data_IF_553626809596
#
_entry.id   IF_553626809596
#
_cell.length_a   1.000
_cell.length_b   1.000
_cell.length_c   1.000
_cell.angle_alpha   90.00
_cell.angle_beta   90.00
_cell.angle_gamma   90.00
#
_symmetry.space_group_name_H-M   'P 1'
#
loop_
_entity.id
_entity.type
_entity.pdbx_description
1 polymer ?
#
# COMPACT_ATOMS: atom_id res chain seq x y z
N UNK A 1 0.29 5.42 -21.52
CA UNK A 1 -0.30 4.80 -20.32
C UNK A 1 0.47 5.83 -19.21
N UNK A 2 -0.27 6.63 -18.46
CA UNK A 2 1.17 7.46 -17.42
C UNK A 2 1.47 6.48 -16.23
N UNK A 3 2.64 6.89 -15.50
CA UNK A 3 3.00 6.26 -14.54
C UNK A 3 2.43 6.62 -13.19
N UNK A 4 1.46 6.09 -12.50
CA UNK A 4 1.01 6.34 -11.26
C UNK A 4 2.43 6.96 -10.26
N UNK A 5 3.71 5.85 -10.24
CA UNK A 5 4.83 6.00 -9.73
C UNK A 5 5.87 6.38 -10.61
N UNK A 6 6.75 7.20 -10.01
CA UNK A 6 8.23 7.09 -10.60
C UNK A 6 9.08 7.61 -9.40
N UNK A 7 10.11 6.52 -9.41
CA UNK A 7 11.09 6.71 -8.24
C UNK A 7 12.78 7.17 -8.98
N UNK A 8 13.25 8.12 -9.04
CA UNK A 8 14.52 8.47 -9.66
C UNK A 8 15.57 8.94 -8.83
N UNK A 9 16.30 7.94 -8.67
CA UNK A 9 17.77 7.85 -7.80
C UNK A 9 17.43 8.38 -6.54
N UNK A 10 17.01 7.55 -5.87
CA UNK A 10 16.21 8.14 -4.43
C UNK A 10 17.40 7.48 -3.66
N UNK A 11 17.69 8.33 -2.40
CA UNK A 11 18.72 7.94 -1.52
C UNK A 11 17.82 8.74 -0.38
N UNK A 12 18.14 7.47 0.55
CA UNK A 12 17.96 7.69 2.32
C UNK A 12 18.25 7.41 3.15
N UNK A 13 18.63 8.42 3.90
CA UNK A 13 19.18 7.86 5.24
C UNK A 13 18.83 8.24 6.95
N UNK A 14 18.84 7.23 7.77
CA UNK A 14 18.65 7.14 8.88
C UNK A 14 19.50 6.75 9.86
N UNK A 15 19.42 7.69 10.55
CA UNK A 15 20.44 7.96 11.46
C UNK A 15 22.06 7.63 11.45
N UNK A 16 22.21 8.78 10.45
CA UNK A 16 23.91 8.68 9.18
C UNK A 16 23.89 7.38 8.97
N UNK A 17 22.92 6.51 8.69
CA UNK A 17 23.40 5.45 7.71
C UNK A 17 22.27 5.59 6.54
N UNK A 18 23.06 4.90 5.15
CA UNK A 18 22.33 4.68 4.47
C UNK A 18 21.71 3.40 4.10
N UNK A 19 20.33 4.07 3.84
CA UNK A 19 18.94 2.80 3.37
C UNK A 19 18.28 2.53 2.20
N UNK A 20 18.59 3.61 1.50
CA UNK A 20 18.17 3.12 0.15
C UNK A 20 19.62 4.39 -0.53
N UNK A 21 20.03 3.70 -1.60
CA UNK A 21 21.27 4.42 -2.57
C UNK A 21 21.00 4.14 -3.90
N UNK A 22 20.46 5.08 -4.46
CA UNK A 22 19.93 5.52 -5.82
C UNK A 22 18.99 4.45 -6.56
N UNK A 23 17.92 4.14 -5.53
CA UNK A 23 16.39 3.16 -6.30
C UNK A 23 15.82 4.02 -6.68
N UNK A 24 14.97 2.92 -8.04
CA UNK A 24 14.41 3.56 -9.19
C UNK A 24 13.15 2.82 -9.32
N UNK A 25 12.51 3.50 -9.47
CA UNK A 25 10.69 2.55 -9.76
C UNK A 25 10.35 3.16 -10.82
N UNK A 26 9.29 2.25 -11.25
CA UNK A 26 8.19 3.28 -12.33
C UNK A 26 7.10 1.85 -12.45
N UNK A 27 5.68 2.32 -11.76
CA UNK A 27 4.60 1.76 -11.88
C UNK A 27 3.43 2.57 -13.05
N UNK A 28 2.80 1.62 -13.65
CA UNK A 28 1.90 1.93 -14.38
C UNK A 28 0.59 1.93 -13.49
N UNK A 29 -0.99 1.84 -13.97
CA UNK A 29 -1.92 1.84 -13.43
C UNK A 29 -2.50 0.87 -13.49
N UNK A 30 -2.74 0.13 -12.53
CA UNK A 30 -3.22 -1.45 -12.76
C UNK A 30 -2.13 -2.47 -12.01
N UNK A 31 -0.49 -1.96 -12.20
CA UNK A 31 0.32 -2.71 -11.97
C UNK A 31 0.66 -3.15 -10.65
N UNK A 32 0.99 -4.93 -9.87
CA UNK A 32 0.99 -5.05 -8.83
C UNK A 32 2.89 -5.05 -8.96
N UNK A 33 3.74 -4.20 -7.95
CA UNK A 33 5.05 -4.43 -7.35
C UNK A 33 4.92 -5.75 -6.20
N UNK A 34 5.71 -6.59 -6.10
CA UNK A 34 6.30 -7.04 -4.92
C UNK A 34 7.33 -6.64 -4.87
N UNK A 35 7.52 -6.16 -3.41
CA UNK A 35 8.72 -5.64 -2.89
C UNK A 35 9.38 -6.88 -2.25
N UNK A 36 10.32 -7.83 -2.29
CA UNK A 36 11.08 -8.77 -1.12
C UNK A 36 12.07 -8.40 -0.52
N UNK A 37 12.65 -8.57 0.72
CA UNK A 37 13.79 -8.14 1.46
C UNK A 37 14.18 -8.80 2.62
N UNK A 38 15.14 -8.55 3.02
CA UNK A 38 15.77 -8.97 4.30
C UNK A 38 15.17 -8.07 5.27
N UNK A 39 14.50 -8.56 6.62
CA UNK A 39 14.27 -7.61 8.00
C UNK A 39 15.33 -6.36 8.12
N UNK A 40 14.42 -5.31 8.00
CA UNK A 40 15.78 -3.75 8.51
C UNK A 40 16.16 -3.93 7.44
N UNK A 41 16.10 -4.08 5.78
CA UNK A 41 16.86 -3.77 4.09
C UNK A 41 16.32 -1.98 3.56
N UNK A 42 15.40 -1.67 4.09
CA UNK A 42 14.83 -0.35 4.16
C UNK A 42 13.58 -0.36 3.76
N UNK A 43 12.91 -2.02 3.05
CA UNK A 43 11.26 -1.60 2.23
C UNK A 43 10.24 -0.97 2.43
N UNK A 44 10.36 -0.65 4.14
CA UNK A 44 9.36 0.08 5.09
C UNK A 44 9.30 1.55 4.92
N UNK A 45 10.91 1.69 5.16
CA UNK A 45 11.29 3.27 4.48
C UNK A 45 11.10 3.69 3.31
N UNK A 46 11.57 2.91 2.47
CA UNK A 46 10.97 3.61 1.00
C UNK A 46 9.43 3.68 0.82
N UNK A 47 8.47 2.81 1.43
CA UNK A 47 6.71 3.12 1.49
C UNK A 47 6.72 4.77 2.09
N UNK A 48 7.21 4.44 3.15
CA UNK A 48 7.44 5.85 3.81
C UNK A 48 7.58 7.08 2.96
N UNK A 49 8.87 6.79 2.34
CA UNK A 49 9.38 7.91 1.34
C UNK A 49 8.04 8.45 0.20
N UNK A 50 7.90 7.49 0.17
CA UNK A 50 6.39 7.86 -1.11
C UNK A 50 5.24 8.22 -0.92
N UNK A 51 5.38 7.68 0.38
CA UNK A 51 3.86 8.11 1.47
C UNK A 51 4.43 9.88 1.31
N UNK A 52 5.27 10.74 1.72
CA UNK A 52 5.55 11.45 2.15
C UNK A 52 5.87 11.58 3.78
N UNK A 53 5.98 10.62 4.20
CA UNK A 53 6.31 10.58 5.68
C UNK A 53 7.22 10.02 6.43
N UNK A 54 8.59 10.20 5.21
CA UNK A 54 10.06 10.39 5.40
C UNK A 54 10.30 11.26 4.21
N UNK A 55 11.02 11.84 4.52
CA UNK A 55 12.16 12.67 3.00
C UNK A 55 13.04 12.38 2.90
N UNK A 56 13.72 11.98 1.60
CA UNK A 56 14.63 11.47 0.86
C UNK A 56 15.65 12.42 1.23
N UNK A 57 16.92 12.17 0.84
CA UNK A 57 18.58 13.10 0.88
C UNK A 57 18.93 13.44 -0.72
N UNK A 58 18.05 12.69 -1.46
CA UNK A 58 18.60 12.72 -2.98
C UNK A 58 17.58 12.20 -4.12
N UNK A 59 17.47 12.66 -4.97
CA UNK A 59 16.16 11.84 -5.45
C UNK A 59 14.99 12.54 -6.08
N UNK A 60 14.23 12.07 -6.91
CA UNK A 60 12.72 12.41 -7.42
C UNK A 60 11.42 11.40 -6.87
N UNK A 61 10.56 11.73 -6.42
CA UNK A 61 9.36 11.25 -6.51
C UNK A 61 7.97 11.74 -6.88
N UNK A 62 7.65 11.16 -8.50
CA UNK A 62 6.48 12.11 -9.06
C UNK A 62 5.04 11.13 -8.42
N UNK A 63 4.12 10.79 -8.47
CA UNK A 63 2.67 10.82 -8.67
C UNK A 63 1.85 11.24 -9.08
N UNK A 64 1.35 10.32 -10.06
CA UNK A 64 0.65 10.81 -11.51
C UNK A 64 1.13 11.83 -12.47
N UNK A 65 2.59 11.56 -12.55
CA UNK A 65 3.61 12.78 -13.63
C UNK A 65 3.50 14.02 -12.42
N UNK A 66 2.92 14.54 -11.24
CA UNK A 66 3.17 15.54 -10.47
C UNK A 66 4.64 15.23 -9.51
N UNK A 67 5.66 15.59 -9.59
CA UNK A 67 6.32 16.49 -8.31
C UNK A 67 6.42 15.81 -6.94
N UNK A 68 6.15 14.89 -6.25
CA UNK A 68 5.89 15.00 -5.00
C UNK A 68 6.70 15.29 -4.26
N UNK A 69 8.00 14.72 -4.33
CA UNK A 69 9.29 15.08 -3.52
C UNK A 69 10.51 15.56 -4.35
N UNK A 70 11.64 16.14 -4.04
CA UNK A 70 12.69 16.67 -4.84
C UNK A 70 13.86 16.72 -3.83
N UNK A 71 14.72 15.80 -3.29
CA UNK A 71 15.49 15.35 -2.17
C UNK A 71 14.67 15.54 -0.93
N UNK A 72 15.08 16.38 -0.17
CA UNK A 72 14.62 16.70 0.87
C UNK A 72 13.17 17.42 1.38
N UNK A 73 12.72 17.99 -0.12
CA UNK A 73 11.68 18.94 -0.43
C UNK A 73 10.39 18.08 -0.24
N UNK A 74 9.26 17.84 0.40
CA UNK A 74 8.02 17.78 0.39
C UNK A 74 7.43 18.61 -0.03
N UNK A 75 7.00 18.41 -1.63
CA UNK A 75 6.48 19.46 -2.38
C UNK A 75 4.67 18.99 -2.28
N UNK A 76 4.49 17.81 -1.82
CA UNK A 76 3.08 17.31 -2.33
C UNK A 76 3.09 16.29 -0.45
N UNK A 77 2.17 17.27 0.33
CA UNK A 77 2.85 16.81 1.64
C UNK A 77 1.71 15.25 1.63
N UNK A 78 2.05 14.05 2.24
CA UNK A 78 1.59 13.44 2.88
C UNK A 78 -0.30 13.04 3.02
N UNK A 79 -0.92 13.96 3.31
CA UNK A 79 -2.74 14.14 3.09
C UNK A 79 -2.92 14.12 1.99
N UNK A 80 -2.16 14.95 0.94
CA UNK A 80 -3.04 15.35 -0.38
C UNK A 80 -2.26 14.35 -1.59
N UNK A 81 -1.29 13.91 -1.02
CA UNK A 81 -0.72 12.76 -1.93
C UNK A 81 -1.87 11.39 -2.58
N UNK A 82 -1.73 10.68 -3.61
CA UNK A 82 -3.04 9.79 -4.14
C UNK A 82 -2.88 8.71 -3.79
N UNK A 83 -2.91 8.44 -2.32
CA UNK A 83 -2.29 6.91 -1.57
C UNK A 83 -2.81 6.48 -0.69
N UNK A 84 -3.39 5.57 -0.50
CA UNK A 84 -3.76 4.46 0.33
C UNK A 84 -2.37 3.91 0.77
N UNK A 85 -2.57 3.86 2.29
CA UNK A 85 -1.00 2.80 2.99
C UNK A 85 -1.98 2.08 3.96
N UNK A 86 -1.92 0.92 3.84
CA UNK A 86 -1.58 -0.08 4.58
C UNK A 86 -0.40 -0.40 5.82
N UNK A 87 -0.13 0.35 6.83
CA UNK A 87 0.58 0.30 7.40
C UNK A 87 0.35 -1.12 8.52
N UNK A 88 2.33 -2.33 8.81
CA UNK A 88 2.50 -3.36 9.25
C UNK A 88 1.28 -3.10 10.54
N UNK A 89 0.86 -3.93 11.34
CA UNK A 89 0.26 -4.47 11.92
C UNK A 89 -1.06 -3.41 12.38
N UNK A 90 -1.54 -3.02 11.01
CA UNK A 90 -2.94 -2.41 10.58
C UNK A 90 -2.99 -0.94 11.05
N UNK A 91 -2.27 -0.86 12.20
CA UNK A 91 -2.20 0.75 13.22
C UNK A 91 -3.70 1.70 13.42
N UNK A 92 -4.62 0.39 13.80
CA UNK A 92 -5.94 0.97 13.76
C UNK A 92 -6.20 2.25 15.03
N UNK A 93 -6.69 2.92 14.62
CA UNK A 93 -7.08 3.87 16.07
C UNK A 93 -7.93 3.24 17.24
N UNK A 94 -8.07 2.68 18.68
CA UNK A 94 -8.41 1.82 19.43
C UNK A 94 -9.98 2.17 20.08
N UNK A 95 -9.81 3.70 20.03
CA UNK A 95 -11.13 4.47 20.17
C UNK A 95 -11.53 5.17 19.36
N UNK A 96 -12.14 5.09 17.94
CA UNK A 96 -12.75 4.96 16.74
C UNK A 96 -13.59 4.10 16.65
N UNK A 97 -14.96 4.23 16.35
CA UNK A 97 -15.83 2.98 15.89
C UNK A 97 -15.26 3.16 14.11
N UNK A 98 -15.67 1.51 13.47
CA UNK A 98 -14.78 0.95 12.51
C UNK A 98 -15.56 2.66 11.45
N UNK A 99 -16.74 2.92 11.79
CA UNK A 99 -17.66 4.09 10.77
C UNK A 99 -16.58 5.22 10.63
N UNK A 100 -16.43 5.79 11.89
CA UNK A 100 -15.51 7.07 12.35
C UNK A 100 -14.38 6.74 12.12
N UNK A 101 -13.42 5.72 12.35
CA UNK A 101 -11.96 5.40 11.69
C UNK A 101 -12.23 5.60 10.07
N UNK A 102 -13.38 5.60 9.18
CA UNK A 102 -12.95 5.79 7.60
C UNK A 102 -13.35 7.22 7.22
N UNK A 103 -14.37 7.43 8.48
CA UNK A 103 -14.90 9.04 8.01
C UNK A 103 -13.80 9.68 8.56
N UNK A 104 -13.18 9.48 9.43
CA UNK A 104 -11.68 10.55 9.37
C UNK A 104 -10.60 10.39 8.15
N UNK A 105 -10.86 9.88 7.68
CA UNK A 105 -10.11 10.13 6.18
C UNK A 105 -10.50 10.74 5.19
N UNK A 106 -11.90 10.49 5.78
CA UNK A 106 -13.02 11.30 4.52
C UNK A 106 -12.81 13.13 4.07
N UNK A 107 -12.86 12.88 5.54
CA UNK A 107 -12.99 14.16 6.75
C UNK A 107 -12.02 15.57 5.53
N UNK A 108 -12.31 16.31 5.00
CA UNK A 108 -11.45 17.29 4.26
C UNK A 108 -11.41 16.69 2.69
N UNK A 109 -12.03 16.23 1.90
CA UNK A 109 -12.01 15.74 0.95
C UNK A 109 -12.77 16.41 -0.55
N UNK A 110 -13.42 16.95 0.21
CA UNK A 110 -14.79 17.61 -0.33
C UNK A 110 -16.06 17.39 -0.71
N UNK A 111 -16.23 15.94 0.14
CA UNK A 111 -17.66 15.43 0.02
C UNK A 111 -18.04 15.92 1.53
N UNK A 112 -19.45 15.77 1.10
CA UNK A 112 -20.61 15.77 2.42
C UNK A 112 -20.84 15.27 3.01
N UNK A 113 -21.70 14.83 4.45
CA UNK A 113 -22.14 14.01 5.29
C UNK A 113 -22.77 12.48 4.40
N UNK A 114 -23.49 12.84 3.86
CA UNK A 114 -24.10 11.84 2.96
C UNK A 114 -23.26 11.06 1.56
N UNK A 115 -22.29 11.61 1.15
CA UNK A 115 -21.59 11.03 0.34
C UNK A 115 -20.74 10.21 0.85
N UNK A 116 -20.17 10.82 2.35
CA UNK A 116 -19.11 10.35 2.90
C UNK A 116 -19.73 8.94 3.47
N UNK A 117 -20.85 8.70 4.04
CA UNK A 117 -21.57 7.71 4.45
C UNK A 117 -21.49 6.82 3.89
N UNK A 118 -22.24 7.15 2.07
CA UNK A 118 -22.27 6.19 1.10
C UNK A 118 -21.01 5.48 0.80
N UNK A 119 -20.00 5.89 0.80
CA UNK A 119 -18.81 5.32 0.55
C UNK A 119 -17.90 4.73 1.67
N UNK A 120 -18.74 5.11 2.96
CA UNK A 120 -18.17 4.01 3.87
C UNK A 120 -18.83 2.66 3.61
N UNK A 121 -20.41 2.80 3.57
CA UNK A 121 -21.05 1.59 3.13
C UNK A 121 -20.65 0.74 1.92
N UNK A 122 -19.79 1.50 1.02
CA UNK A 122 -19.47 1.18 -0.64
C UNK A 122 -18.13 0.09 0.04
N UNK A 123 -17.09 0.94 1.16
CA UNK A 123 -16.12 0.05 1.26
C UNK A 123 -15.82 -0.89 2.20
N UNK A 124 -16.74 -0.81 3.32
CA UNK A 124 -17.15 -2.21 4.35
C UNK A 124 -18.01 -3.26 3.41
N UNK A 125 -18.66 -3.11 2.23
CA UNK A 125 -18.92 -4.34 1.37
C UNK A 125 -18.19 -5.01 1.06
N UNK A 126 -17.15 -4.02 -0.25
CA UNK A 126 -15.90 -4.49 -0.75
C UNK A 126 -15.15 -5.19 0.41
N UNK A 127 -15.28 -5.00 1.64
CA UNK A 127 -14.30 -5.68 2.25
C UNK A 127 -14.61 -6.58 3.07
N UNK A 128 -16.60 -7.09 2.94
CA UNK A 128 -16.95 -8.18 3.89
C UNK A 128 -16.99 -7.64 5.24
N UNK A 129 -17.44 -6.29 5.60
CA UNK A 129 -17.23 -5.79 6.86
C UNK A 129 -18.86 -5.06 6.89
N UNK A 130 -19.86 -5.26 6.46
CA UNK A 130 -20.61 -4.70 6.54
C UNK A 130 -22.03 -4.59 7.61
N UNK A 131 -22.29 -3.87 8.52
CA UNK A 131 -23.06 -3.68 9.63
C UNK A 131 -22.16 -4.04 10.84
N UNK A 132 -20.71 -3.64 10.72
CA UNK A 132 -19.54 -3.47 11.66
C UNK A 132 -19.47 -2.01 11.70
N UNK A 133 -20.19 -0.80 11.29
CA UNK A 133 -20.19 0.41 11.30
C UNK A 133 -20.01 0.86 12.78
N UNK A 134 -20.69 0.37 14.19
CA UNK A 134 -20.35 0.75 15.33
C UNK A 134 -19.28 -0.30 16.44
N UNK A 135 -19.07 -1.15 15.75
CA UNK A 135 -17.94 -1.85 16.27
C UNK A 135 -16.76 -1.02 16.30
N UNK A 136 -16.04 -1.46 17.78
CA UNK A 136 -14.70 -0.86 18.21
C UNK A 136 -13.92 -1.93 16.97
N UNK A 137 -12.29 -1.50 17.20
CA UNK A 137 -11.25 -2.22 16.85
C UNK A 137 -11.02 -3.67 17.56
N UNK A 138 -10.54 -3.05 19.29
CA UNK A 138 -10.68 -4.10 20.26
C UNK A 138 -11.83 -5.19 20.00
N UNK A 139 -12.83 -5.14 19.45
CA UNK A 139 -13.92 -6.11 19.32
C UNK A 139 -13.97 -7.16 17.91
N UNK A 140 -12.58 -6.62 16.92
CA UNK A 140 -12.43 -7.09 15.96
C UNK A 140 -11.59 -8.59 15.81
N UNK A 141 -11.75 -9.72 15.20
CA UNK A 141 -10.89 -10.56 15.31
C UNK A 141 -9.87 -10.08 14.35
N UNK A 142 -8.62 -10.79 14.51
CA UNK A 142 -7.22 -10.55 13.58
C UNK A 142 -7.80 -9.89 12.22
N UNK A 143 -8.06 -11.16 11.31
CA UNK A 143 -8.94 -10.99 10.22
C UNK A 143 -9.37 -9.90 9.86
N UNK A 144 -10.71 -9.75 11.08
CA UNK A 144 -11.32 -8.27 10.89
C UNK A 144 -10.50 -7.35 10.64
N UNK A 145 -9.74 -7.23 11.52
CA UNK A 145 -9.05 -5.50 12.01
C UNK A 145 -7.89 -5.38 10.85
N UNK A 146 -7.54 -6.59 10.08
CA UNK A 146 -6.94 -6.30 8.73
C UNK A 146 -7.49 -5.90 7.24
N UNK A 147 -8.49 -6.59 7.44
CA UNK A 147 -9.86 -5.97 6.91
C UNK A 147 -10.34 -4.71 7.14
N UNK A 148 -10.31 -3.97 7.74
CA UNK A 148 -10.90 -2.70 8.38
C UNK A 148 -9.30 -1.81 8.27
N UNK A 149 -8.40 -1.88 8.14
CA UNK A 149 -7.25 -1.72 7.86
C UNK A 149 -6.91 -1.25 6.56
N UNK A 150 -7.44 -2.57 5.42
CA UNK A 150 -7.34 -2.51 4.20
C UNK A 150 -8.83 -1.44 3.36
N UNK A 151 -9.77 -1.40 4.21
CA UNK A 151 -10.85 -0.49 4.10
C UNK A 151 -10.56 1.16 3.87
N UNK A 152 -10.00 1.35 5.18
CA UNK A 152 -9.17 2.78 5.54
C UNK A 152 -8.51 3.08 4.35
N UNK A 153 -7.55 2.08 3.69
CA UNK A 153 -6.11 2.30 3.10
C UNK A 153 -7.32 2.54 1.72
N UNK A 154 -8.39 1.85 1.23
CA UNK A 154 -9.13 2.13 0.37
C UNK A 154 -9.89 3.18 -0.02
N UNK A 155 -10.78 3.63 1.30
CA UNK A 155 -11.98 4.79 1.48
C UNK A 155 -11.86 5.74 0.54
N UNK A 156 -10.53 6.21 0.10
CA UNK A 156 -10.34 7.47 -0.32
C UNK A 156 -10.20 7.17 -1.73
N UNK A 157 -10.26 6.57 -2.68
CA UNK A 157 -10.52 5.85 -3.65
C UNK A 157 -8.44 6.37 -4.07
N UNK A 158 -7.63 5.82 -3.72
CA UNK A 158 -6.17 6.17 -3.98
C UNK A 158 -5.68 5.63 -5.57
N UNK A 159 -4.89 6.03 -6.30
CA UNK A 159 -4.19 5.71 -7.25
C UNK A 159 -3.26 4.82 -7.42
N UNK A 160 -2.84 4.93 -5.59
CA UNK A 160 -1.56 4.04 -5.40
C UNK A 160 -1.90 3.38 -3.72
N UNK A 161 -1.64 2.24 -4.02
CA UNK A 161 -1.94 1.06 -2.52
C UNK A 161 -0.49 0.86 -2.11
N UNK A 162 0.17 1.36 -1.10
CA UNK A 162 1.09 0.60 -0.23
C UNK A 162 0.33 0.07 0.37
N UNK A 163 1.49 -1.45 0.57
CA UNK A 163 1.07 -2.30 1.46
C UNK A 163 2.58 -2.78 2.25
N UNK A 164 2.17 -2.54 3.47
CA UNK A 164 3.45 -3.09 4.47
C UNK A 164 3.39 -4.35 5.23
N UNK A 165 3.75 -4.97 4.91
CA UNK A 165 3.42 -6.60 5.39
C UNK A 165 2.12 -6.94 5.66
N UNK A 166 1.33 -6.62 4.94
CA UNK A 166 -0.29 -6.87 5.04
C UNK A 166 -0.61 -8.30 5.22
N UNK A 167 -0.09 -9.12 5.35
CA UNK A 167 -0.18 -10.73 5.69
C UNK A 167 0.41 -11.00 6.69
N UNK A 168 1.28 -10.62 7.60
CA UNK A 168 2.08 -11.20 8.56
C UNK A 168 1.03 -12.10 9.67
N UNK A 169 0.30 -10.62 9.61
CA UNK A 169 -1.05 -11.59 10.93
C UNK A 169 -1.59 -12.49 10.93
N UNK A 170 -2.09 -13.22 9.26
CA UNK A 170 -2.89 -14.12 9.17
C UNK A 170 -2.58 -15.23 9.33
N UNK A 171 -3.60 -16.23 9.32
CA UNK A 171 -3.33 -17.99 9.03
C UNK A 171 -3.07 -18.08 7.38
N UNK A 172 -3.00 -19.24 7.14
CA UNK A 172 -2.80 -19.70 5.48
C UNK A 172 -4.16 -19.32 5.18
N UNK A 173 -5.28 -19.58 5.34
CA UNK A 173 -6.40 -19.55 4.92
C UNK A 173 -7.20 -17.96 4.25
N UNK A 174 -6.90 -16.82 5.70
CA UNK A 174 -7.18 -15.64 5.65
C UNK A 174 -6.26 -14.90 4.39
N UNK A 175 -4.96 -15.39 4.92
CA UNK A 175 -4.26 -14.83 3.68
C UNK A 175 -4.25 -15.11 2.22
N UNK A 176 -4.62 -16.72 2.20
CA UNK A 176 -4.89 -16.23 0.39
C UNK A 176 -6.13 -15.53 0.17
N UNK A 177 -7.02 -16.00 1.26
CA UNK A 177 -8.33 -15.14 0.98
C UNK A 177 -8.12 -13.36 0.44
N UNK A 178 -7.59 -12.92 1.31
CA UNK A 178 -7.12 -11.05 1.29
C UNK A 178 -6.22 -11.21 -0.05
N UNK A 179 -5.19 -12.03 -0.65
CA UNK A 179 -4.68 -11.65 -1.75
C UNK A 179 -5.67 -11.92 -2.59
N UNK A 180 -6.40 -12.75 -2.70
CA UNK A 180 -7.09 -12.84 -4.50
C UNK A 180 -8.65 -11.76 -3.89
N UNK A 181 -8.50 -11.08 -2.89
CA UNK A 181 -9.27 -9.90 -2.53
C UNK A 181 -9.20 -8.87 -2.99
N UNK A 182 -7.62 -8.63 -2.74
CA UNK A 182 -6.59 -7.57 -3.65
C UNK A 182 -6.79 -7.27 -5.06
N UNK A 183 -6.53 -8.75 -5.50
CA UNK A 183 -6.28 -8.55 -6.75
C UNK A 183 -7.64 -8.18 -7.45
N UNK A 184 -8.50 -8.31 -7.03
CA UNK A 184 -10.54 -7.90 -7.13
C UNK A 184 -10.69 -6.70 -7.35
N UNK A 185 -10.13 -6.20 -5.88
CA UNK A 185 -9.97 -4.70 -6.00
C UNK A 185 -9.33 -3.91 -6.52
N UNK A 186 -8.26 -4.10 -7.52
CA UNK A 186 -7.37 -4.15 -8.11
C UNK A 186 -7.91 -3.31 -9.63
N UNK A 187 -8.54 -4.82 -9.96
CA UNK A 187 -8.67 -4.60 -11.24
C UNK A 187 -9.95 -4.27 -11.32
N UNK A 188 -10.77 -3.89 -10.36
CA UNK A 188 -11.95 -2.97 -10.22
C UNK A 188 -11.90 -1.17 -9.79
N UNK A 189 -10.98 -0.90 -9.33
CA UNK A 189 -10.89 0.40 -9.20
C UNK A 189 -9.60 0.89 -10.11
N UNK A 190 -8.64 0.15 -10.80
CA UNK A 190 -7.30 0.20 -11.12
C UNK A 190 -6.63 1.16 -11.22
N UNK A 191 -6.00 0.83 -9.34
CA UNK A 191 -5.41 1.26 -8.43
C UNK A 191 -4.04 0.85 -8.89
N UNK A 192 -2.41 1.41 -8.93
CA UNK A 192 -1.25 0.57 -8.81
C UNK A 192 -1.15 -0.14 -7.66
N UNK A 193 -0.66 -1.20 -7.34
CA UNK A 193 0.05 -1.63 -5.66
C UNK A 193 1.81 -1.92 -5.78
N UNK A 194 2.08 -1.27 -4.60
CA UNK A 194 3.59 -1.63 -4.29
C UNK A 194 3.13 -2.44 -2.69
N UNK A 195 3.31 -3.49 -2.91
CA UNK A 195 3.51 -4.46 -1.58
C UNK A 195 5.19 -5.16 -1.23
N UNK A 196 5.30 -5.02 -0.14
CA UNK A 196 6.54 -5.12 0.90
C UNK A 196 6.23 -6.12 1.44
N UNK A 197 6.54 -7.72 1.29
CA UNK A 197 7.37 -8.63 2.38
C UNK A 197 8.83 -9.27 2.29
N UNK A 198 8.73 -10.27 3.34
CA UNK A 198 9.52 -11.12 3.66
C UNK A 198 9.58 -12.67 2.88
N UNK A 199 8.20 -13.09 2.83
CA UNK A 199 8.08 -14.21 1.78
C UNK A 199 7.26 -13.72 0.51
N UNK A 200 8.36 -14.19 -0.79
CA UNK A 200 7.85 -13.95 -1.84
C UNK A 200 6.85 -15.04 -2.19
N UNK A 201 6.60 -15.80 -1.29
CA UNK A 201 5.52 -16.97 -1.79
C UNK A 201 3.85 -16.31 -1.40
N UNK A 202 4.16 -15.23 -1.21
CA UNK A 202 2.34 -14.53 -0.24
C UNK A 202 1.73 -13.79 -1.56
N UNK A 203 2.81 -13.37 -2.37
CA UNK A 203 1.77 -12.40 -3.84
C UNK A 203 2.52 -12.82 -4.69
N UNK A 204 2.94 -13.32 -5.34
CA UNK A 204 4.01 -13.84 -6.43
C UNK A 204 3.06 -14.30 -7.93
N UNK A 205 1.98 -14.57 -7.26
CA UNK A 205 0.95 -15.69 -8.66
C UNK A 205 0.04 -14.05 -9.37
N UNK A 206 0.17 -13.02 -8.81
CA UNK A 206 -0.33 -11.63 -9.29
C UNK A 206 0.40 -10.52 -9.74
N UNK A 207 1.86 -10.42 -9.40
CA UNK A 207 2.35 -9.42 -9.33
C UNK A 207 3.00 -9.58 -10.28
N UNK A 208 3.29 -8.07 -11.27
CA UNK A 208 3.55 -8.23 -12.85
C UNK A 208 5.06 -7.55 -12.40
N UNK A 209 5.37 -7.82 -11.47
CA UNK A 209 6.45 -7.34 -11.21
C UNK A 209 7.25 -7.80 -9.60
N UNK A 210 8.38 -8.40 -9.99
CA UNK A 210 9.11 -8.99 -8.72
C UNK A 210 9.93 -8.13 -8.09
N UNK A 211 10.41 -7.69 -7.21
CA UNK A 211 12.10 -6.82 -6.46
C UNK A 211 12.32 -7.10 -5.68
N UNK A 212 13.62 -7.00 -5.92
CA UNK A 212 14.20 -7.30 -4.47
C UNK A 212 14.96 -6.03 -3.76
N UNK A 213 14.63 -5.66 -2.63
CA UNK A 213 15.79 -4.65 -2.17
C UNK A 213 17.36 -4.74 -1.31
N UNK A 214 18.75 -4.53 -1.89
CA UNK A 214 19.39 -5.61 -1.75
C UNK A 214 20.47 -4.13 -1.84
N UNK A 215 21.21 -3.98 -0.81
CA UNK A 215 22.12 -2.83 -0.57
C UNK A 215 21.88 -1.72 -0.68
N UNK A 216 20.33 -0.95 -0.71
CA UNK A 216 20.01 0.08 -0.73
C UNK A 216 19.11 0.22 -2.09
N UNK A 217 19.59 -0.85 -3.38
CA UNK A 217 19.35 -0.42 -4.21
C UNK A 217 17.89 -1.51 -5.10
N UNK A 218 17.11 -1.27 -5.97
CA UNK A 218 15.74 -2.06 -6.45
C UNK A 218 16.25 -2.72 -7.06
N UNK A 219 16.50 -4.15 -7.34
CA UNK A 219 16.90 -5.22 -7.99
C UNK A 219 15.58 -6.24 -8.69
N UNK A 220 15.29 -6.23 -9.98
CA UNK A 220 14.51 -6.77 -10.72
C UNK A 220 14.81 -8.50 -10.10
N UNK A 221 14.21 -9.50 -9.69
CA UNK A 221 14.54 -10.58 -9.75
C UNK A 221 14.03 -11.20 -10.67
N UNK A 222 14.54 -11.59 -11.77
CA UNK A 222 13.93 -12.63 -12.96
C UNK A 222 12.43 -13.28 -12.65
N UNK A 223 11.74 -13.38 -13.55
CA UNK A 223 10.50 -13.92 -13.17
C UNK A 223 10.00 -14.98 -12.88
N UNK A 224 9.57 -16.08 -11.70
CA UNK A 224 9.81 -17.17 -11.47
C UNK A 224 8.43 -17.92 -12.75
N UNK A 225 9.19 -18.96 -13.80
CA UNK A 225 9.04 -19.20 -15.12
C UNK A 225 7.61 -19.19 -15.55
N UNK A 226 7.34 -18.80 -16.20
CA UNK A 226 5.36 -18.93 -17.14
C UNK A 226 5.67 -20.44 -17.10
N UNK A 227 5.73 -21.38 -16.51
CA UNK A 227 5.34 -22.69 -16.86
C UNK A 227 4.79 -23.99 -15.52
N UNK A 228 3.89 -22.88 -14.99
CA UNK A 228 2.83 -23.31 -14.19
C UNK A 228 1.77 -23.35 -14.49
N UNK A 229 1.33 -22.32 -15.33
CA UNK A 229 0.02 -22.73 -16.25
C UNK A 229 -0.21 -23.75 -16.04
N UNK A 230 -0.94 -25.21 -15.25
CA UNK A 230 -1.69 -25.98 -15.69
C UNK A 230 -3.32 -25.72 -16.44
N UNK A 231 -3.02 -25.76 -17.93
CA UNK A 231 -4.46 -26.12 -18.26
C UNK A 231 -5.39 -26.89 -17.84
N UNK A 232 -6.18 -27.00 -18.44
CA UNK A 232 -7.71 -27.19 -17.56
C UNK A 232 -8.09 -28.79 -17.10
#
# INVERSE_FOLDING_TARGET
VSAVLELENLYLERGGRPVLEGASLRLEAGEQALLVGRSGSGKSSLLRAIAGLLAPSRGQIRLLGQLASDGPRLLIPPQRRPIGYLFQGGALWPHLSVAASLDFVLVGRGLDRRARRARIQEVLAEVELSGFDRRLPRTLSGGEAQRLALARALVARPKLLLLDEPLGPLDGELRRALVVRLGELRAAHGFASLHVTHDPAEAAADASRLLRLERGRLVPLADPSPGARTAP
#
